data_IF_366244000430
#
_entry.id   IF_366244000430
#
_cell.length_a   1.000
_cell.length_b   1.000
_cell.length_c   1.000
_cell.angle_alpha   90.00
_cell.angle_beta   90.00
_cell.angle_gamma   90.00
#
_symmetry.space_group_name_H-M   'P 1'
#
loop_
_entity.id
_entity.type
_entity.pdbx_description
1 polymer ?
#
# COMPACT_ATOMS: atom_id res chain seq x y z
N UNK A 1 -7.55 -11.48 75.19
CA UNK A 1 -6.34 -10.24 75.30
C UNK A 1 -5.26 -11.84 74.72
N UNK A 2 -5.16 -11.74 74.00
CA UNK A 2 -4.08 -13.03 73.27
C UNK A 2 -3.87 -13.30 72.23
N UNK A 3 -2.63 -12.05 71.84
CA UNK A 3 -2.44 -11.73 70.37
C UNK A 3 -1.16 -12.71 69.88
N UNK A 4 -1.41 -13.61 68.65
CA UNK A 4 -0.63 -14.60 68.43
C UNK A 4 0.31 -13.67 67.54
N UNK A 5 1.17 -13.95 68.07
CA UNK A 5 2.58 -13.49 67.68
C UNK A 5 2.92 -14.46 66.40
N UNK A 6 2.70 -14.02 65.26
CA UNK A 6 2.89 -14.63 63.95
C UNK A 6 4.42 -14.35 63.78
N UNK A 7 5.45 -14.97 64.35
CA UNK A 7 6.47 -14.57 63.59
C UNK A 7 6.43 -15.07 61.74
N UNK A 8 6.70 -14.27 61.62
CA UNK A 8 6.53 -14.34 60.02
C UNK A 8 7.91 -14.42 59.56
N UNK A 9 8.75 -15.65 59.39
CA UNK A 9 9.91 -16.00 59.03
C UNK A 9 9.79 -15.26 57.88
N UNK A 10 11.05 -13.99 57.67
CA UNK A 10 11.17 -13.53 56.50
C UNK A 10 12.78 -13.65 55.71
N UNK A 11 13.01 -15.44 55.76
CA UNK A 11 14.28 -15.97 55.62
C UNK A 11 13.73 -17.24 54.07
N UNK A 12 12.50 -17.30 53.82
CA UNK A 12 12.20 -18.39 53.16
C UNK A 12 12.20 -17.20 51.54
N UNK A 13 13.52 -17.85 51.06
CA UNK A 13 13.51 -17.08 49.37
C UNK A 13 12.53 -17.82 48.46
N UNK A 14 11.70 -18.81 48.76
CA UNK A 14 10.27 -19.26 48.51
C UNK A 14 9.20 -17.98 48.07
N UNK A 15 9.33 -16.81 49.52
CA UNK A 15 8.26 -16.00 49.25
C UNK A 15 8.23 -14.75 48.14
N UNK A 16 8.90 -15.03 47.92
CA UNK A 16 9.50 -13.95 46.55
C UNK A 16 9.31 -14.16 45.27
N UNK A 17 9.71 -16.02 45.30
CA UNK A 17 9.30 -16.22 43.70
C UNK A 17 7.77 -16.29 43.79
N UNK A 18 6.61 -16.66 44.66
CA UNK A 18 5.44 -16.37 44.53
C UNK A 18 4.68 -15.16 43.83
N UNK A 19 5.49 -14.24 44.95
CA UNK A 19 4.86 -12.61 44.78
C UNK A 19 5.22 -12.08 42.84
N UNK A 20 6.58 -12.89 42.26
CA UNK A 20 7.02 -12.65 40.93
C UNK A 20 6.16 -13.13 39.95
N UNK A 21 5.54 -14.14 40.21
CA UNK A 21 4.16 -14.64 39.22
C UNK A 21 3.12 -14.22 39.12
N UNK A 22 2.44 -13.81 40.64
CA UNK A 22 1.51 -13.46 40.17
C UNK A 22 0.87 -11.56 39.79
N UNK A 23 2.42 -10.87 39.48
CA UNK A 23 2.10 -9.75 39.38
C UNK A 23 2.42 -9.65 37.51
N UNK A 24 3.47 -10.61 37.23
CA UNK A 24 4.63 -10.41 35.71
C UNK A 24 3.29 -10.65 34.63
N UNK A 25 2.38 -11.70 34.94
CA UNK A 25 1.25 -12.34 34.25
C UNK A 25 0.45 -11.08 33.34
N UNK A 26 -0.15 -10.22 34.22
CA UNK A 26 -1.87 -9.50 33.73
C UNK A 26 -0.87 -8.58 33.06
N UNK A 27 0.45 -8.28 33.11
CA UNK A 27 0.73 -6.81 32.27
C UNK A 27 1.51 -7.36 30.59
N UNK A 28 2.25 -8.40 30.61
CA UNK A 28 2.05 -9.33 29.52
C UNK A 28 0.50 -9.12 28.86
N UNK A 29 -0.25 -9.60 29.15
CA UNK A 29 -2.04 -9.75 28.22
C UNK A 29 -2.34 -8.58 28.10
N UNK A 30 -2.13 -7.27 28.84
CA UNK A 30 -3.00 -6.42 28.82
C UNK A 30 -1.90 -5.65 27.55
N UNK A 31 -0.49 -5.97 27.23
CA UNK A 31 0.03 -5.47 26.29
C UNK A 31 -0.19 -6.17 25.16
N UNK A 32 -0.47 -7.22 24.88
CA UNK A 32 -0.98 -7.87 23.66
C UNK A 32 -2.19 -7.77 23.22
N UNK A 33 -2.80 -7.43 24.47
CA UNK A 33 -4.64 -6.73 23.79
C UNK A 33 -4.77 -5.61 22.98
N UNK A 34 -3.40 -4.48 24.09
CA UNK A 34 -3.74 -2.87 23.29
C UNK A 34 -2.89 -3.08 21.91
N UNK A 35 -1.90 -4.00 21.89
CA UNK A 35 -1.31 -4.03 20.46
C UNK A 35 -2.06 -5.01 19.18
N UNK A 36 -3.08 -5.00 19.39
CA UNK A 36 -3.95 -5.95 18.76
C UNK A 36 -5.02 -5.19 17.57
N UNK A 37 -5.91 -4.02 18.59
CA UNK A 37 -6.80 -3.28 17.61
C UNK A 37 -6.10 -2.36 16.63
N UNK A 38 -4.86 -1.82 17.41
CA UNK A 38 -3.93 -0.85 16.50
C UNK A 38 -3.68 -1.43 14.94
N UNK A 39 -3.18 -2.68 15.05
CA UNK A 39 -2.89 -2.92 13.98
C UNK A 39 -4.01 -3.63 12.57
N UNK A 40 -5.18 -4.17 13.32
CA UNK A 40 -6.43 -3.99 12.19
C UNK A 40 -6.52 -2.73 11.50
N UNK A 41 -6.36 -1.72 12.15
CA UNK A 41 -6.66 -0.33 11.06
C UNK A 41 -5.85 -0.13 10.05
N UNK A 42 -4.28 -0.58 10.39
CA UNK A 42 -3.37 -0.19 9.25
C UNK A 42 -4.03 -1.27 8.08
N UNK A 43 -4.40 -2.96 8.21
CA UNK A 43 -4.78 -3.37 6.95
C UNK A 43 -6.02 -2.80 6.00
N UNK A 44 -6.80 -1.81 6.90
CA UNK A 44 -8.06 -1.24 6.17
C UNK A 44 -7.15 -0.36 5.64
N UNK A 45 -6.60 0.36 5.93
CA UNK A 45 -5.67 1.50 5.43
C UNK A 45 -4.82 1.63 3.76
N UNK A 46 -4.40 0.33 3.71
CA UNK A 46 -3.48 0.05 3.27
C UNK A 46 -4.34 -0.68 1.95
N UNK A 47 -5.39 -1.29 2.23
CA UNK A 47 -5.97 -1.71 1.03
C UNK A 47 -6.99 -0.48 0.77
N UNK A 48 -7.44 0.38 0.88
CA UNK A 48 -7.65 2.13 0.46
C UNK A 48 -6.86 2.47 -0.45
N UNK A 49 -5.60 2.52 -0.09
CA UNK A 49 -4.45 3.01 -0.72
C UNK A 49 -3.93 2.14 -1.54
N UNK A 50 -3.99 1.02 -1.89
CA UNK A 50 -3.79 0.59 -2.81
C UNK A 50 -4.87 0.25 -4.24
N UNK A 51 -6.60 0.62 -3.77
CA UNK A 51 -7.52 0.32 -4.36
C UNK A 51 -7.44 2.06 -5.48
N UNK A 52 -7.11 3.32 -4.32
CA UNK A 52 -6.74 4.57 -4.95
C UNK A 52 -5.50 4.57 -5.93
N UNK A 53 -4.08 3.84 -5.55
CA UNK A 53 -3.61 3.66 -6.19
C UNK A 53 -3.74 2.72 -7.79
N UNK A 54 -4.39 1.97 -8.01
CA UNK A 54 -4.95 1.03 -9.23
C UNK A 54 -5.76 1.77 -9.85
N UNK A 55 -6.74 3.14 -9.36
CA UNK A 55 -7.63 3.74 -10.28
C UNK A 55 -6.40 5.02 -10.83
N UNK A 56 -5.58 5.38 -10.17
CA UNK A 56 -4.83 6.56 -10.95
C UNK A 56 -3.85 5.77 -12.12
N UNK A 57 -2.94 4.41 -11.57
CA UNK A 57 -2.48 3.85 -12.89
C UNK A 57 -3.86 3.97 -14.10
N UNK A 58 -4.98 3.65 -13.86
CA UNK A 58 -5.58 3.06 -14.85
C UNK A 58 -6.18 4.54 -16.01
N UNK A 59 -6.40 5.79 -14.69
CA UNK A 59 -6.53 7.08 -15.64
C UNK A 59 -5.35 7.55 -16.54
N UNK A 60 -4.12 7.51 -15.99
CA UNK A 60 -3.02 7.51 -16.91
C UNK A 60 -3.16 6.80 -17.96
N UNK A 61 -2.94 5.63 -18.18
CA UNK A 61 -3.62 4.76 -18.99
C UNK A 61 -4.37 4.95 -20.37
N UNK A 62 -5.57 5.36 -19.44
CA UNK A 62 -6.72 5.97 -20.23
C UNK A 62 -6.61 7.26 -21.48
N UNK A 63 -6.00 8.10 -19.67
CA UNK A 63 -4.94 10.07 -20.55
C UNK A 63 -4.23 9.19 -21.61
N UNK A 64 -3.13 8.51 -21.43
CA UNK A 64 -2.09 8.18 -22.96
C UNK A 64 -2.99 7.27 -24.04
N UNK A 65 -4.00 6.93 -24.26
CA UNK A 65 -5.02 6.73 -24.96
C UNK A 65 -5.57 7.71 -25.80
N UNK A 66 -5.97 8.67 -25.18
CA UNK A 66 -6.58 10.25 -25.92
C UNK A 66 -5.34 10.54 -26.48
N UNK A 67 -4.00 10.86 -25.68
CA UNK A 67 -3.12 11.60 -26.57
C UNK A 67 -2.59 10.81 -27.74
N UNK A 68 -3.24 9.67 -27.81
CA UNK A 68 -2.61 8.72 -29.19
C UNK A 68 -1.35 8.10 -28.50
N UNK A 69 -1.08 7.88 -27.69
CA UNK A 69 -0.29 6.46 -27.10
C UNK A 69 0.91 7.42 -26.50
N UNK A 70 0.96 8.65 -26.55
CA UNK A 70 1.94 9.65 -26.09
C UNK A 70 1.66 10.48 -24.71
N UNK A 71 2.35 10.57 -24.04
CA UNK A 71 2.58 11.05 -22.60
C UNK A 71 3.54 12.07 -22.09
N UNK A 72 3.56 13.22 -21.85
CA UNK A 72 4.93 13.68 -20.84
C UNK A 72 3.90 14.06 -19.29
N UNK A 73 5.16 14.28 -18.66
CA UNK A 73 5.19 14.60 -17.18
C UNK A 73 4.62 15.87 -16.77
N UNK A 74 4.26 16.53 -17.97
CA UNK A 74 3.79 17.47 -17.33
C UNK A 74 1.94 17.50 -17.96
N UNK A 75 1.17 16.72 -19.30
CA UNK A 75 -0.20 16.40 -19.66
C UNK A 75 -0.29 15.73 -18.57
N UNK A 76 0.38 14.73 -17.92
CA UNK A 76 -0.14 13.84 -16.81
C UNK A 76 -0.20 14.34 -15.66
N UNK A 77 0.45 15.66 -15.13
CA UNK A 77 0.06 16.25 -13.98
C UNK A 77 -1.14 17.34 -14.54
N UNK A 78 -1.29 18.13 -15.40
CA UNK A 78 -2.50 18.94 -15.61
C UNK A 78 -3.86 18.09 -15.93
N UNK A 79 -3.82 16.99 -16.31
CA UNK A 79 -5.01 16.46 -16.64
C UNK A 79 -5.66 15.76 -15.83
N UNK A 80 -4.23 14.82 -15.26
CA UNK A 80 -4.70 14.29 -13.61
C UNK A 80 -5.32 14.99 -11.94
N UNK A 81 -4.98 16.17 -12.38
CA UNK A 81 -4.03 16.86 -11.06
C UNK A 81 -3.46 16.67 -10.23
N UNK A 82 -2.01 15.43 -10.85
CA UNK A 82 -1.23 14.76 -9.79
C UNK A 82 -0.42 15.77 -9.58
N UNK A 83 0.22 14.77 -8.60
CA UNK A 83 1.90 16.22 -7.96
C UNK A 83 2.39 15.22 -8.80
N UNK A 84 3.62 16.25 -9.23
CA UNK A 84 4.74 15.85 -9.37
C UNK A 84 5.71 14.43 -9.36
N UNK A 85 5.59 14.17 -8.01
CA UNK A 85 5.67 13.03 -7.30
C UNK A 85 5.25 12.06 -7.76
N UNK A 86 3.91 12.02 -7.53
CA UNK A 86 3.37 11.04 -7.77
C UNK A 86 3.07 10.51 -9.34
N UNK A 87 2.90 11.19 -10.22
CA UNK A 87 3.05 11.47 -11.85
C UNK A 87 4.37 10.55 -12.32
N UNK A 88 5.13 11.02 -11.45
CA UNK A 88 6.56 10.40 -11.94
C UNK A 88 6.82 9.49 -11.44
N UNK A 89 6.28 8.69 -9.94
CA UNK A 89 6.09 7.55 -9.55
C UNK A 89 5.55 6.76 -10.39
N UNK A 90 4.20 6.99 -10.93
CA UNK A 90 3.41 6.74 -11.75
C UNK A 90 3.96 5.80 -12.98
N UNK A 91 4.35 6.60 -13.60
CA UNK A 91 5.11 6.64 -15.27
C UNK A 91 6.34 5.69 -15.26
N UNK A 92 7.12 5.82 -14.09
CA UNK A 92 8.48 5.11 -14.05
C UNK A 92 8.07 3.92 -13.39
N UNK A 93 7.40 3.67 -12.86
CA UNK A 93 6.96 2.20 -12.56
C UNK A 93 5.98 1.31 -13.98
N UNK A 94 4.91 2.24 -14.56
CA UNK A 94 4.94 1.86 -16.39
C UNK A 94 6.00 1.01 -16.99
N UNK A 95 7.12 2.24 -17.27
CA UNK A 95 8.43 2.01 -17.42
C UNK A 95 9.16 1.15 -17.42
N UNK A 96 8.83 0.51 -15.79
CA UNK A 96 9.94 -0.82 -15.52
C UNK A 96 9.49 -1.66 -15.75
N UNK A 97 7.75 -1.81 -15.25
CA UNK A 97 6.91 -2.90 -16.00
C UNK A 97 6.75 -3.31 -17.33
N UNK A 98 7.39 -2.60 -18.57
CA UNK A 98 7.48 -2.62 -19.57
C UNK A 98 6.26 -2.24 -20.55
N UNK A 99 5.28 -1.26 -20.00
CA UNK A 99 4.02 -0.85 -20.47
C UNK A 99 4.33 0.27 -20.93
N UNK A 100 4.95 0.89 -21.17
CA UNK A 100 5.83 2.10 -22.07
C UNK A 100 7.34 2.31 -22.01
N UNK A 101 7.71 2.98 -23.14
CA UNK A 101 9.18 3.45 -23.58
C UNK A 101 9.39 4.94 -22.89
N UNK A 102 10.15 5.42 -22.13
CA UNK A 102 10.89 6.89 -22.11
C UNK A 102 11.78 7.63 -23.37
N UNK A 103 11.27 8.29 -23.94
CA UNK A 103 12.29 8.68 -25.50
C UNK A 103 12.39 10.42 -25.20
N UNK A 104 13.19 10.75 -25.62
CA UNK A 104 13.77 11.96 -25.76
C UNK A 104 13.40 12.74 -26.94
N UNK A 105 12.53 13.78 -27.21
CA UNK A 105 12.47 14.33 -28.59
C UNK A 105 13.68 15.12 -29.02
N UNK A 106 13.49 15.41 -30.09
CA UNK A 106 14.65 16.11 -30.75
C UNK A 106 14.79 17.52 -30.18
N UNK A 107 13.75 18.07 -29.56
CA UNK A 107 13.73 19.38 -28.80
C UNK A 107 14.13 19.21 -27.11
N UNK A 108 14.55 17.88 -26.81
CA UNK A 108 15.03 17.67 -25.51
C UNK A 108 13.86 17.46 -24.60
N UNK A 109 12.53 17.51 -25.33
CA UNK A 109 11.68 16.98 -24.00
C UNK A 109 11.32 15.28 -24.10
N UNK A 110 11.46 15.32 -22.41
CA UNK A 110 10.68 13.52 -22.26
C UNK A 110 9.66 13.12 -22.48
N UNK A 111 9.49 12.11 -23.50
CA UNK A 111 7.89 11.88 -23.58
C UNK A 111 7.92 9.85 -23.67
N UNK A 112 6.48 9.72 -22.75
CA UNK A 112 6.29 8.56 -22.31
C UNK A 112 5.25 8.01 -23.78
N UNK A 113 6.09 6.76 -24.15
CA UNK A 113 5.55 6.48 -25.20
C UNK A 113 4.69 5.18 -24.78
N UNK A 114 3.01 4.61 -25.42
CA UNK A 114 2.74 3.31 -24.68
C UNK A 114 2.29 2.90 -26.50
N UNK A 115 3.23 2.04 -26.62
CA UNK A 115 3.28 1.34 -28.47
C UNK A 115 1.92 -0.01 -27.90
N UNK A 116 2.06 -0.62 -27.14
CA UNK A 116 1.38 -1.65 -26.66
C UNK A 116 -0.51 -1.47 -26.63
N UNK A 117 -0.86 -0.13 -25.86
CA UNK A 117 -1.92 0.75 -25.83
C UNK A 117 -2.07 1.01 -27.45
N UNK A 118 -1.80 1.48 -28.06
CA UNK A 118 -1.54 2.10 -29.61
C UNK A 118 -2.28 1.12 -30.41
N UNK A 119 -1.58 -0.52 -30.09
CA UNK A 119 -1.97 -1.61 -30.88
C UNK A 119 -3.35 -2.36 -30.39
N UNK A 120 -3.94 -2.13 -28.85
CA UNK A 120 -5.05 -2.66 -28.57
C UNK A 120 -6.50 -2.13 -29.11
N UNK A 121 -6.17 -0.85 -29.83
CA UNK A 121 -7.69 0.10 -30.69
C UNK A 121 -7.70 -1.02 -32.12
N UNK A 122 -6.77 -1.61 -32.95
CA UNK A 122 -6.50 -2.78 -33.69
C UNK A 122 -7.69 -4.25 -33.15
N UNK A 123 -8.03 -4.50 -32.20
CA UNK A 123 -9.13 -5.27 -32.16
C UNK A 123 -10.64 -4.88 -32.02
N UNK A 124 -10.85 -3.90 -32.95
CA UNK A 124 -12.42 -3.86 -33.20
C UNK A 124 -13.22 -5.31 -33.52
N UNK A 125 -14.58 -5.88 -32.51
CA UNK A 125 -15.22 -6.67 -32.92
C UNK A 125 -14.90 -8.14 -32.95
N UNK A 126 -14.99 -8.60 -31.97
CA UNK A 126 -15.02 -9.90 -31.61
C UNK A 126 -16.92 -10.80 -31.77
N UNK A 127 -17.22 -10.05 -32.53
CA UNK A 127 -18.69 -10.74 -33.10
C UNK A 127 -18.90 -11.54 -33.94
N UNK A 128 -19.46 -12.57 -32.92
CA UNK A 128 -20.31 -13.70 -33.98
C UNK A 128 -19.51 -15.17 -34.03
N UNK A 129 -19.28 -16.29 -33.72
CA UNK A 129 -19.19 -17.53 -34.05
C UNK A 129 -20.40 -18.01 -32.52
N UNK A 130 -21.45 -18.03 -32.29
CA UNK A 130 -22.91 -18.41 -31.85
C UNK A 130 -24.10 -18.09 -32.83
N UNK A 131 -23.71 -18.52 -33.83
CA UNK A 131 -25.14 -19.07 -34.56
C UNK A 131 -25.12 -19.84 -35.00
N UNK A 132 -25.26 -21.18 -34.74
CA UNK A 132 -25.23 -22.66 -35.40
C UNK A 132 -26.26 -23.09 -34.40
#
# INVERSE_FOLDING_TARGET
MGLVRSGADLSAPVTWIAALVAIGLPATGAAVLLSGPFRERGRRRDRTARLARETQEADVLALAREHGGRLTLAEAMADLALSEPTARGILSDLTTRGMCDLQVTESGLLVYVFDDLALLDEKPDSRGVLDV
#
